data_IF_957862615433
#
_entry.id   IF_957862615433
#
_cell.length_a   1.000
_cell.length_b   1.000
_cell.length_c   1.000
_cell.angle_alpha   90.00
_cell.angle_beta   90.00
_cell.angle_gamma   90.00
#
_symmetry.space_group_name_H-M   'P 1'
#
loop_
_entity.id
_entity.type
_entity.pdbx_description
1 polymer ?
#
# COMPACT_ATOMS: atom_id res chain seq x y z
N UNK A 1 12.06 -22.00 -0.27
CA UNK A 1 12.00 -20.78 0.97
C UNK A 1 12.34 -19.21 0.78
N UNK A 2 11.40 -18.52 1.15
CA UNK A 2 12.57 -17.24 1.00
C UNK A 2 13.97 -17.17 1.79
N UNK A 3 15.09 -16.25 1.14
CA UNK A 3 16.34 -16.19 1.78
C UNK A 3 16.44 -15.12 2.67
N UNK A 4 15.40 -13.96 2.86
CA UNK A 4 14.68 -12.82 3.42
C UNK A 4 14.05 -13.21 4.81
N UNK A 5 14.45 -13.40 5.98
CA UNK A 5 13.91 -13.36 7.37
C UNK A 5 13.58 -12.08 7.99
N UNK A 6 12.46 -11.95 8.05
CA UNK A 6 11.51 -10.95 8.97
C UNK A 6 11.56 -11.11 10.01
N UNK A 7 11.95 -11.97 11.12
CA UNK A 7 12.45 -12.19 12.44
C UNK A 7 13.46 -11.42 12.63
N UNK A 8 14.82 -11.92 11.80
CA UNK A 8 15.99 -11.60 11.95
C UNK A 8 16.30 -10.17 11.97
N UNK A 9 15.38 -8.92 11.33
CA UNK A 9 15.09 -7.44 11.39
C UNK A 9 14.38 -6.89 11.82
N UNK A 10 13.66 -7.76 13.03
CA UNK A 10 12.33 -7.12 14.05
C UNK A 10 13.59 -6.38 14.77
N UNK A 11 14.21 -6.61 15.67
CA UNK A 11 15.26 -5.66 16.60
C UNK A 11 14.77 -4.62 16.32
N UNK A 12 16.35 -4.69 15.00
CA UNK A 12 16.70 -3.25 13.97
C UNK A 12 15.72 -2.66 13.56
N UNK A 13 13.98 -3.09 13.13
CA UNK A 13 13.28 -2.47 12.83
C UNK A 13 12.75 -1.43 13.57
N UNK A 14 12.53 -1.81 14.89
CA UNK A 14 11.79 -1.20 16.26
C UNK A 14 13.10 -0.29 16.84
N UNK A 15 14.18 -0.34 16.67
CA UNK A 15 15.16 0.63 16.87
C UNK A 15 14.78 1.60 15.74
N UNK A 16 14.97 1.49 14.64
CA UNK A 16 15.05 2.50 13.43
C UNK A 16 13.72 3.32 13.39
N UNK A 17 12.39 2.58 13.77
CA UNK A 17 11.14 2.81 13.49
C UNK A 17 11.26 4.08 14.78
N UNK A 18 11.37 3.47 15.96
CA UNK A 18 12.02 4.73 17.49
C UNK A 18 12.76 5.88 16.89
N UNK A 19 14.10 5.60 16.24
CA UNK A 19 14.69 6.86 15.72
C UNK A 19 14.22 7.71 15.34
N UNK A 20 13.35 7.23 14.02
CA UNK A 20 12.88 8.44 13.06
C UNK A 20 11.56 8.80 13.36
N UNK A 21 10.73 8.01 13.91
CA UNK A 21 9.46 8.40 13.80
C UNK A 21 9.19 8.76 15.57
N UNK A 22 9.64 8.01 16.30
CA UNK A 22 8.82 7.90 17.76
C UNK A 22 9.80 8.54 19.23
N UNK A 23 10.73 9.27 18.49
CA UNK A 23 12.05 10.02 19.47
C UNK A 23 11.40 11.74 19.11
N UNK A 24 10.94 12.27 19.85
CA UNK A 24 10.54 13.83 19.68
C UNK A 24 11.35 15.01 19.00
N UNK A 25 12.68 14.58 20.13
CA UNK A 25 13.89 15.72 19.63
C UNK A 25 14.99 15.33 18.99
N UNK A 26 14.62 13.88 18.41
CA UNK A 26 15.69 13.77 17.28
C UNK A 26 15.80 14.53 16.06
N UNK A 27 16.81 15.12 16.14
CA UNK A 27 17.52 16.19 14.63
C UNK A 27 17.08 15.29 13.75
N UNK A 28 16.94 16.33 12.25
CA UNK A 28 16.41 16.66 11.51
C UNK A 28 17.49 15.40 10.37
N UNK A 29 18.63 15.59 10.52
CA UNK A 29 19.76 14.69 10.21
C UNK A 29 20.07 13.53 10.61
N UNK A 30 19.38 12.96 11.45
CA UNK A 30 19.36 11.68 12.49
C UNK A 30 18.73 11.10 11.79
N UNK A 31 16.85 11.62 11.79
CA UNK A 31 15.78 11.30 11.12
C UNK A 31 16.70 10.48 9.69
N UNK A 32 16.74 11.59 9.06
CA UNK A 32 17.21 10.89 7.27
C UNK A 32 17.97 10.32 7.10
N UNK A 33 19.16 9.67 7.96
CA UNK A 33 19.76 8.72 7.98
C UNK A 33 19.55 7.74 8.57
N UNK A 34 18.16 7.75 9.72
CA UNK A 34 18.02 6.42 10.80
C UNK A 34 16.91 5.88 9.05
N UNK A 35 16.08 6.52 8.44
CA UNK A 35 15.06 6.34 7.31
C UNK A 35 16.11 5.74 5.93
N UNK A 36 17.11 6.29 6.06
CA UNK A 36 18.25 5.89 5.00
C UNK A 36 18.23 4.09 5.38
N UNK A 37 18.92 3.94 6.46
CA UNK A 37 18.76 2.60 6.91
C UNK A 37 17.98 1.75 6.78
N UNK A 38 16.71 2.23 6.98
CA UNK A 38 15.14 1.76 7.22
C UNK A 38 15.35 1.44 5.63
N UNK A 39 15.18 1.92 4.48
CA UNK A 39 15.20 1.65 3.44
C UNK A 39 15.98 0.65 2.77
N UNK A 40 17.20 0.24 3.20
CA UNK A 40 17.77 -0.74 3.05
C UNK A 40 17.87 -1.71 3.64
N UNK A 41 16.73 -2.09 4.63
CA UNK A 41 15.82 -3.24 5.06
C UNK A 41 14.78 -3.62 3.58
N UNK A 42 14.26 -2.71 3.43
CA UNK A 42 12.91 -2.57 2.49
C UNK A 42 13.33 -3.25 1.17
N UNK A 43 14.82 -2.62 0.56
CA UNK A 43 15.19 -3.00 -0.19
C UNK A 43 15.85 -4.16 -0.17
N UNK A 44 16.65 -4.68 1.06
CA UNK A 44 17.01 -6.53 1.38
C UNK A 44 15.45 -7.18 1.22
N UNK A 45 14.33 -7.11 1.38
CA UNK A 45 13.27 -7.83 1.29
C UNK A 45 12.81 -7.78 -0.07
N UNK A 46 13.02 -6.76 -0.75
CA UNK A 46 12.27 -6.92 -2.17
C UNK A 46 13.40 -7.37 -3.35
N UNK A 47 15.20 -7.62 -2.70
CA UNK A 47 15.97 -8.40 -3.52
C UNK A 47 15.40 -9.84 -3.11
N UNK A 48 15.20 -9.98 -1.87
CA UNK A 48 15.31 -11.39 -0.78
C UNK A 48 16.78 -11.68 -0.59
N UNK A 49 17.32 -10.72 -0.39
CA UNK A 49 19.03 -10.98 0.53
C UNK A 49 18.71 -11.92 1.69
N UNK A 50 19.80 -12.71 1.78
CA UNK A 50 20.29 -13.11 3.18
C UNK A 50 20.42 -12.34 3.78
N UNK A 51 20.37 -13.03 5.36
CA UNK A 51 21.26 -11.95 6.02
C UNK A 51 22.22 -11.86 6.43
N UNK A 52 23.11 -11.07 6.98
CA UNK A 52 24.62 -10.60 6.69
C UNK A 52 24.93 -10.10 5.83
N UNK A 53 24.83 -10.39 4.68
CA UNK A 53 25.05 -9.29 3.26
C UNK A 53 25.19 -7.94 3.61
N UNK A 54 25.94 -7.28 2.93
CA UNK A 54 26.43 -6.05 2.77
C UNK A 54 25.74 -5.49 1.99
N UNK A 55 24.70 -4.53 2.02
CA UNK A 55 23.76 -3.51 1.55
C UNK A 55 24.21 -2.12 1.36
N UNK A 56 24.39 -1.42 0.01
CA UNK A 56 23.94 -0.16 0.45
C UNK A 56 23.51 0.81 -0.56
N UNK A 57 22.48 1.34 -0.27
CA UNK A 57 21.52 2.16 -1.86
C UNK A 57 22.26 2.55 -2.87
N UNK A 58 22.93 3.24 -2.53
CA UNK A 58 24.09 4.06 -3.22
C UNK A 58 24.77 3.02 -4.66
N UNK A 59 25.29 1.87 -3.65
CA UNK A 59 26.38 1.32 -4.61
C UNK A 59 25.70 0.48 -6.36
N UNK A 60 26.71 0.62 -7.15
CA UNK A 60 26.44 0.32 -8.32
C UNK A 60 25.39 -1.04 -8.71
N UNK A 61 26.08 -2.08 -7.80
CA UNK A 61 25.63 -3.94 -7.36
C UNK A 61 24.17 -3.56 -7.15
N UNK A 62 24.24 -2.52 -5.93
CA UNK A 62 22.42 -2.91 -5.76
C UNK A 62 21.30 -2.02 -6.74
N UNK A 63 21.94 -0.79 -7.45
CA UNK A 63 21.39 -0.38 -8.65
C UNK A 63 20.87 -1.48 -9.83
N UNK A 64 22.01 -1.93 -10.20
CA UNK A 64 22.09 -3.25 -10.79
C UNK A 64 21.14 -4.29 -10.48
N UNK A 65 21.13 -4.78 -9.18
CA UNK A 65 19.97 -5.83 -8.45
C UNK A 65 18.68 -5.38 -8.86
N UNK A 66 18.68 -4.02 -8.70
CA UNK A 66 16.97 -3.40 -8.45
C UNK A 66 16.80 -3.48 -9.60
N UNK A 67 17.70 -2.74 -10.72
CA UNK A 67 17.14 -2.89 -12.06
C UNK A 67 16.77 -4.05 -12.58
N UNK A 68 17.71 -5.59 -12.48
CA UNK A 68 17.44 -6.38 -13.25
C UNK A 68 16.25 -7.44 -12.27
N UNK A 69 15.94 -7.01 -11.18
CA UNK A 69 14.54 -7.52 -10.56
C UNK A 69 13.36 -7.10 -10.51
N UNK A 70 13.31 -5.74 -11.43
CA UNK A 70 12.37 -4.30 -11.70
C UNK A 70 12.37 -4.56 -12.44
N UNK A 71 12.84 -4.92 -13.99
CA UNK A 71 12.99 -4.49 -15.11
C UNK A 71 13.22 -3.03 -15.44
N UNK A 72 13.87 -2.50 -14.70
CA UNK A 72 14.07 -1.05 -14.66
C UNK A 72 12.67 -0.18 -14.56
N UNK A 73 12.05 -0.58 -13.19
CA UNK A 73 11.13 -0.34 -13.11
C UNK A 73 11.57 1.15 -12.54
N UNK A 74 10.94 2.51 -12.95
CA UNK A 74 10.73 3.54 -13.08
C UNK A 74 10.56 4.20 -11.55
N UNK A 75 9.10 3.34 -11.42
CA UNK A 75 8.93 4.12 -10.04
C UNK A 75 9.68 3.42 -9.05
N UNK A 76 10.40 2.30 -8.91
CA UNK A 76 10.86 1.87 -7.74
C UNK A 76 13.20 2.19 -7.73
N UNK A 77 12.91 2.48 -9.22
CA UNK A 77 14.77 3.31 -9.21
C UNK A 77 14.73 4.25 -8.33
N UNK A 78 13.56 5.12 -9.27
CA UNK A 78 13.68 6.88 -9.07
C UNK A 78 13.06 6.65 -7.56
N UNK A 79 12.34 5.96 -6.17
CA UNK A 79 12.31 5.88 -5.06
C UNK A 79 13.69 5.62 -4.11
N UNK A 80 14.37 4.80 -4.60
CA UNK A 80 15.59 4.64 -3.61
C UNK A 80 16.58 5.51 -4.35
N UNK A 81 16.57 6.19 -5.57
CA UNK A 81 17.41 6.89 -6.08
C UNK A 81 17.13 8.53 -5.01
N UNK A 82 16.02 8.78 -4.95
CA UNK A 82 15.56 9.95 -3.89
C UNK A 82 16.05 9.40 -2.31
N UNK A 83 15.99 8.70 -1.96
CA UNK A 83 16.09 8.52 -0.25
C UNK A 83 17.74 8.64 -0.60
N UNK A 84 18.70 7.91 -1.42
CA UNK A 84 20.12 7.82 -1.15
C UNK A 84 20.56 8.98 -1.65
N UNK A 85 19.28 9.70 -2.52
CA UNK A 85 20.17 11.39 -3.21
C UNK A 85 20.12 12.17 -1.15
N UNK A 86 18.87 11.94 -1.18
CA UNK A 86 19.19 12.65 0.51
C UNK A 86 19.52 12.44 1.26
N UNK A 87 19.62 11.03 1.81
CA UNK A 87 20.04 10.51 2.93
C UNK A 87 21.87 10.88 2.71
N UNK A 88 22.20 11.04 1.33
CA UNK A 88 24.04 10.93 1.47
C UNK A 88 24.20 12.32 1.40
N UNK A 89 23.21 13.68 1.29
CA UNK A 89 23.36 14.59 1.68
C UNK A 89 24.07 15.16 3.55
N UNK A 90 23.94 14.01 4.20
CA UNK A 90 23.73 14.39 5.62
C UNK A 90 24.31 13.26 6.43
N UNK A 91 24.91 12.23 5.73
CA UNK A 91 25.74 11.39 6.33
C UNK A 91 27.49 11.65 6.43
N UNK A 92 27.88 12.38 5.01
CA UNK A 92 29.11 12.75 5.04
C UNK A 92 29.53 14.62 6.10
N UNK A 93 30.93 13.89 6.46
CA UNK A 93 31.02 15.41 7.41
C UNK A 93 31.30 16.58 6.62
N UNK A 94 31.92 16.51 4.90
CA UNK A 94 31.66 17.55 4.03
C UNK A 94 30.71 18.20 3.97
N UNK A 95 29.43 17.76 4.32
CA UNK A 95 27.75 18.34 4.14
C UNK A 95 27.58 19.16 5.29
N UNK A 96 28.36 20.58 5.66
CA UNK A 96 27.83 21.62 6.90
C UNK A 96 26.50 21.93 6.55
N UNK A 97 25.73 21.27 5.37
CA UNK A 97 23.90 21.85 5.71
C UNK A 97 23.08 21.48 6.70
N UNK A 98 22.09 21.74 6.71
CA UNK A 98 21.34 21.37 8.03
C UNK A 98 20.06 20.82 7.08
N UNK A 99 20.30 19.47 8.09
CA UNK A 99 18.48 18.30 7.19
C UNK A 99 17.76 19.92 6.92
N UNK A 100 16.30 19.54 6.51
CA UNK A 100 15.21 20.61 6.80
C UNK A 100 14.43 19.15 6.95
N UNK A 101 12.88 19.95 7.17
CA UNK A 101 11.66 19.38 7.04
C UNK A 101 11.33 18.70 5.92
N UNK A 102 11.66 19.15 4.79
CA UNK A 102 11.23 19.33 3.35
C UNK A 102 12.13 17.93 3.31
N UNK A 103 13.29 17.58 3.37
CA UNK A 103 14.23 16.54 3.00
C UNK A 103 13.74 15.50 4.05
N UNK A 104 13.59 15.32 5.15
CA UNK A 104 13.13 14.03 5.53
C UNK A 104 11.49 13.97 5.23
N UNK A 105 10.16 14.86 5.01
CA UNK A 105 9.07 14.30 4.59
C UNK A 105 9.33 13.81 2.97
N UNK A 106 10.35 14.33 2.11
CA UNK A 106 10.71 13.55 0.93
C UNK A 106 11.08 12.43 0.93
N UNK A 107 12.35 11.75 2.11
CA UNK A 107 12.82 10.55 2.12
C UNK A 107 11.40 9.66 2.66
N UNK A 108 10.68 10.12 3.31
CA UNK A 108 9.15 9.14 4.20
C UNK A 108 8.34 8.76 2.87
N UNK A 109 8.17 9.68 1.74
CA UNK A 109 7.50 9.81 0.70
C UNK A 109 7.83 8.68 -0.18
N UNK A 110 9.37 9.00 -0.20
CA UNK A 110 10.13 7.91 -0.91
C UNK A 110 10.35 6.58 -0.74
N UNK A 111 10.11 6.32 1.04
CA UNK A 111 9.73 5.02 1.57
C UNK A 111 8.41 4.53 1.28
N UNK A 112 7.44 4.97 1.42
CA UNK A 112 6.14 5.13 1.10
C UNK A 112 6.15 4.03 -0.23
N UNK A 113 7.00 5.22 -1.29
CA UNK A 113 6.87 4.56 -2.44
C UNK A 113 7.57 2.57 -2.55
N UNK A 114 8.71 2.60 -1.96
CA UNK A 114 9.15 1.24 -1.43
C UNK A 114 8.21 -0.07 -0.62
N UNK A 115 7.51 0.82 -0.02
CA UNK A 115 6.32 -0.22 0.52
C UNK A 115 5.20 -0.68 -0.37
N UNK A 116 4.97 0.68 -0.94
CA UNK A 116 4.06 0.06 -1.90
C UNK A 116 4.60 -0.93 -3.12
N UNK A 117 5.60 -0.09 -3.77
CA UNK A 117 6.45 -1.60 -4.70
C UNK A 117 6.45 -3.13 -4.25
N UNK A 118 6.45 -3.71 -2.97
CA UNK A 118 6.66 -4.74 -2.62
C UNK A 118 5.14 -4.80 -3.07
N UNK A 119 4.01 -4.19 -2.58
CA UNK A 119 2.75 -5.01 -3.12
C UNK A 119 2.53 -4.94 -4.89
N UNK A 120 3.19 -3.87 -5.11
CA UNK A 120 3.33 -3.93 -7.16
C UNK A 120 4.08 -5.14 -7.92
N UNK A 121 4.91 -5.40 -7.12
CA UNK A 121 5.53 -6.59 -7.40
C UNK A 121 4.82 -7.72 -7.26
N UNK A 122 4.56 -8.05 -6.09
CA UNK A 122 3.44 -9.23 -5.90
C UNK A 122 2.26 -9.30 -6.82
N UNK A 123 1.40 -8.02 -6.81
CA UNK A 123 0.22 -8.22 -7.50
C UNK A 123 0.57 -8.30 -9.20
N UNK A 124 1.70 -7.77 -9.85
CA UNK A 124 2.25 -8.33 -10.95
C UNK A 124 2.15 -9.74 -10.90
N UNK A 125 2.49 -10.13 -10.43
CA UNK A 125 2.74 -12.06 -10.74
C UNK A 125 1.44 -12.57 -9.78
N UNK A 126 0.57 -12.10 -9.24
CA UNK A 126 -0.62 -12.57 -8.96
C UNK A 126 -1.75 -11.58 -8.48
N UNK A 127 -3.05 -12.06 -10.28
CA UNK A 127 -3.62 -10.77 -10.08
C UNK A 127 -4.71 -9.81 -8.88
N UNK A 128 -4.23 -8.52 -9.01
CA UNK A 128 -5.30 -7.51 -7.89
C UNK A 128 -6.50 -8.57 -8.28
N UNK A 129 -7.19 -8.46 -7.15
CA UNK A 129 -8.89 -9.32 -6.76
C UNK A 129 -9.19 -10.90 -7.22
N UNK A 130 -8.30 -11.51 -7.30
CA UNK A 130 -8.60 -13.09 -7.65
C UNK A 130 -8.66 -13.39 -6.44
N UNK A 131 -8.18 -13.27 -5.55
CA UNK A 131 -8.38 -13.78 -4.15
C UNK A 131 -8.95 -12.52 -3.12
N UNK A 132 -9.77 -13.00 -2.82
CA UNK A 132 -10.71 -11.80 -2.30
C UNK A 132 -10.23 -11.23 -0.60
N UNK A 133 -9.64 -12.73 -0.17
CA UNK A 133 -9.46 -12.07 1.25
C UNK A 133 -8.04 -11.30 1.15
N UNK A 134 -6.69 -12.36 0.06
CA UNK A 134 -5.91 -11.26 -0.04
C UNK A 134 -6.40 -9.48 -0.21
N UNK A 135 -7.27 -9.46 -0.94
CA UNK A 135 -7.79 -8.09 -1.52
C UNK A 135 -8.52 -7.60 -0.04
N UNK A 136 -9.22 -7.90 0.55
CA UNK A 136 -9.57 -7.26 1.99
C UNK A 136 -8.34 -7.23 2.83
N UNK A 137 -7.63 -7.73 3.09
CA UNK A 137 -6.46 -7.46 4.17
C UNK A 137 -5.20 -6.88 3.56
N UNK A 138 -5.09 -6.54 1.90
CA UNK A 138 -4.02 -5.21 1.43
C UNK A 138 -5.16 -4.12 2.05
N UNK A 139 -6.38 -4.16 2.03
CA UNK A 139 -6.84 -2.94 2.14
C UNK A 139 -6.94 -2.33 3.84
N UNK A 140 -6.20 -2.81 4.44
CA UNK A 140 -5.77 -2.25 5.99
C UNK A 140 -4.53 -1.74 5.77
N UNK A 141 -3.81 -1.81 4.89
CA UNK A 141 -2.41 -0.79 4.77
C UNK A 141 -3.03 0.58 4.79
N UNK A 142 -2.09 1.27 4.99
CA UNK A 142 -2.15 2.78 4.80
C UNK A 142 -3.33 3.34 3.33
N UNK A 143 -3.75 4.45 3.59
CA UNK A 143 -4.30 4.83 2.48
C UNK A 143 -3.30 5.46 1.21
N UNK A 144 -2.46 5.97 1.72
CA UNK A 144 -1.20 6.12 0.52
C UNK A 144 -0.63 5.42 0.15
N UNK A 145 -0.13 4.45 0.88
CA UNK A 145 0.06 3.13 0.28
C UNK A 145 -0.43 2.16 -0.28
N UNK A 146 -1.94 2.06 -0.27
CA UNK A 146 -2.56 1.73 -1.59
C UNK A 146 -2.90 2.14 -2.52
N UNK A 147 -3.35 3.64 -2.26
CA UNK A 147 -3.01 4.47 -3.69
C UNK A 147 -2.08 4.12 -4.20
N UNK A 148 -0.84 4.29 -3.95
CA UNK A 148 0.46 4.18 -4.73
C UNK A 148 0.19 3.17 -5.49
N UNK A 149 0.42 1.73 -4.94
CA UNK A 149 0.29 0.52 -5.45
C UNK A 149 -0.92 0.40 -6.48
N UNK A 150 -2.21 1.16 -6.18
CA UNK A 150 -3.53 0.82 -7.14
C UNK A 150 -3.24 1.59 -8.14
N UNK A 151 -2.86 2.58 -8.13
CA UNK A 151 -2.47 3.33 -9.19
C UNK A 151 -1.24 3.01 -10.35
N UNK A 152 -0.41 2.34 -10.03
CA UNK A 152 0.18 1.37 -10.79
C UNK A 152 -0.43 0.50 -11.17
N UNK A 153 -1.24 -0.83 -10.52
CA UNK A 153 -2.29 -1.81 -11.20
C UNK A 153 -3.07 -0.83 -12.00
N UNK A 154 -3.56 -0.11 -11.92
CA UNK A 154 -4.82 0.47 -12.90
C UNK A 154 -3.96 1.00 -14.06
N UNK A 155 -3.05 1.61 -13.87
CA UNK A 155 -2.49 1.69 -15.35
C UNK A 155 -2.01 0.46 -15.88
N UNK A 156 -1.58 -0.55 -15.39
CA UNK A 156 -1.15 -1.98 -16.15
C UNK A 156 -2.46 -2.51 -16.45
N UNK A 157 -3.57 -2.65 -16.22
CA UNK A 157 -4.53 -3.14 -16.16
C UNK A 157 -6.29 -1.87 -15.88
N UNK A 158 -6.38 -1.13 -17.00
CA UNK A 158 -7.55 -0.09 -16.75
C UNK A 158 -8.94 -0.83 -16.36
N UNK A 159 -8.99 -2.35 -16.49
CA UNK A 159 -10.02 -2.83 -16.71
C UNK A 159 -10.74 -3.71 -15.24
N UNK A 160 -9.39 -3.70 -14.65
CA UNK A 160 -9.85 -4.75 -13.44
C UNK A 160 -10.53 -3.63 -13.01
N UNK A 161 -12.06 -4.06 -12.97
CA UNK A 161 -12.95 -3.59 -11.63
C UNK A 161 -12.44 -3.90 -10.31
N UNK A 162 -11.60 -4.65 -9.57
CA UNK A 162 -11.50 -4.11 -8.29
C UNK A 162 -10.52 -3.80 -8.03
N UNK A 163 -9.34 -3.40 -9.23
CA UNK A 163 -8.43 -2.43 -8.98
C UNK A 163 -9.37 -1.08 -9.05
N UNK A 164 -10.08 -0.27 -10.07
CA UNK A 164 -10.79 0.65 -9.88
C UNK A 164 -11.87 0.95 -8.61
N UNK A 165 -12.51 0.11 -8.79
CA UNK A 165 -13.25 0.31 -6.67
C UNK A 165 -12.44 0.94 -5.89
N UNK A 166 -11.52 -0.09 -5.73
CA UNK A 166 -10.58 -0.03 -4.37
C UNK A 166 -9.65 1.54 -4.63
N UNK A 167 -9.49 1.46 -5.71
CA UNK A 167 -8.63 2.80 -6.15
C UNK A 167 -9.30 3.93 -5.89
N UNK A 168 -10.36 4.10 -6.37
CA UNK A 168 -11.38 5.51 -5.81
C UNK A 168 -11.25 5.59 -4.35
N UNK A 169 -11.57 4.44 -3.62
CA UNK A 169 -12.07 4.54 -2.22
C UNK A 169 -10.47 4.37 -1.32
N UNK A 170 -9.03 4.32 -2.11
CA UNK A 170 -7.69 4.65 -1.76
C UNK A 170 -7.34 6.35 -1.84
N UNK A 171 -7.22 6.89 -3.25
CA UNK A 171 -7.86 8.28 -3.25
C UNK A 171 -8.47 8.81 -2.62
N UNK A 172 -10.10 8.74 -2.00
CA UNK A 172 -10.78 9.58 -1.24
C UNK A 172 -9.95 9.13 0.08
N UNK A 173 -9.34 8.23 0.95
CA UNK A 173 -8.58 8.24 1.92
C UNK A 173 -7.85 8.47 2.42
N UNK A 174 -7.34 8.60 0.99
CA UNK A 174 -5.21 9.49 0.91
C UNK A 174 -6.00 11.00 0.47
N UNK A 175 -6.70 11.62 0.10
CA UNK A 175 -6.81 12.74 -0.19
C UNK A 175 -8.21 13.44 0.67
N UNK A 176 -9.17 13.37 -0.43
CA UNK A 176 -10.27 14.38 -0.18
C UNK A 176 -11.26 13.60 -1.32
N UNK A 177 -12.71 13.35 -0.88
CA UNK A 177 -13.78 13.22 -1.92
C UNK A 177 -13.82 13.92 -3.27
N UNK A 178 -13.03 15.25 -3.37
CA UNK A 178 -13.13 16.76 -4.08
C UNK A 178 -11.97 15.65 -5.23
N UNK A 179 -10.87 15.22 -4.92
CA UNK A 179 -9.90 14.39 -5.79
C UNK A 179 -10.21 13.00 -5.90
N UNK A 180 -11.09 12.60 -5.12
CA UNK A 180 -11.42 11.28 -5.29
C UNK A 180 -12.57 11.27 -7.04
N UNK A 181 -13.53 12.25 -6.59
CA UNK A 181 -14.38 12.54 -7.85
C UNK A 181 -13.99 12.63 -9.40
N UNK A 182 -12.84 13.86 -8.71
CA UNK A 182 -12.01 14.44 -9.93
C UNK A 182 -11.58 13.08 -10.56
N UNK A 183 -10.80 12.26 -10.13
CA UNK A 183 -10.19 11.04 -10.47
C UNK A 183 -11.38 10.31 -11.42
N UNK A 184 -12.31 9.99 -11.13
CA UNK A 184 -13.71 9.56 -11.78
C UNK A 184 -14.23 10.71 -12.81
N UNK A 185 -14.22 11.40 -12.92
CA UNK A 185 -14.98 12.41 -13.51
C UNK A 185 -13.61 12.40 -15.02
N UNK A 186 -12.52 12.34 -15.10
CA UNK A 186 -11.46 12.37 -15.76
C UNK A 186 -11.40 11.70 -16.42
N UNK A 187 -12.33 10.07 -15.96
CA UNK A 187 -12.19 9.14 -16.70
C UNK A 187 -13.71 8.19 -16.80
N UNK A 188 -14.48 9.41 -17.03
CA UNK A 188 -16.46 9.18 -17.33
C UNK A 188 -16.62 7.98 -18.38
N UNK A 189 -16.01 8.74 -19.48
CA UNK A 189 -15.92 8.08 -20.35
C UNK A 189 -15.82 6.67 -20.52
N UNK A 190 -14.39 6.12 -20.34
CA UNK A 190 -14.27 5.36 -20.26
C UNK A 190 -14.72 4.09 -19.08
N UNK A 191 -14.97 5.15 -17.85
CA UNK A 191 -15.08 3.55 -16.91
C UNK A 191 -17.06 3.78 -17.13
N UNK A 192 -17.88 4.24 -17.41
CA UNK A 192 -18.87 4.52 -18.01
C UNK A 192 -19.47 3.32 -19.04
N UNK A 193 -18.46 2.44 -20.16
CA UNK A 193 -18.18 1.74 -20.74
C UNK A 193 -17.85 -0.12 -20.09
N UNK A 194 -17.64 0.02 -18.90
CA UNK A 194 -16.91 -1.08 -18.14
C UNK A 194 -18.59 -1.24 -17.27
N UNK A 195 -18.48 -2.44 -17.29
CA UNK A 195 -19.88 -3.22 -16.40
C UNK A 195 -19.32 -2.94 -14.68
N UNK A 196 -20.68 -2.51 -13.79
CA UNK A 196 -20.25 -3.23 -12.45
C UNK A 196 -19.82 -4.19 -11.87
N UNK A 197 -20.45 -5.29 -12.34
CA UNK A 197 -19.83 -6.66 -11.88
C UNK A 197 -19.47 -7.69 -13.16
N UNK A 198 -18.46 -8.23 -12.43
CA UNK A 198 -17.64 -9.18 -13.30
C UNK A 198 -18.42 -10.28 -13.82
N UNK A 199 -17.89 -11.12 -15.21
CA UNK A 199 -18.11 -12.58 -15.37
C UNK A 199 -18.05 -13.10 -13.97
N UNK A 200 -17.35 -13.68 -13.42
CA UNK A 200 -17.47 -14.71 -12.42
C UNK A 200 -18.46 -13.70 -11.58
N UNK A 201 -18.73 -12.48 -11.17
CA UNK A 201 -19.56 -11.78 -9.86
C UNK A 201 -20.84 -12.21 -10.57
N UNK A 202 -21.12 -12.25 -12.16
CA UNK A 202 -22.69 -12.95 -13.06
C UNK A 202 -22.89 -14.39 -12.44
N UNK A 203 -22.08 -15.19 -12.73
CA UNK A 203 -21.96 -16.48 -12.49
C UNK A 203 -22.03 -16.84 -11.04
N UNK A 204 -21.88 -16.32 -9.95
CA UNK A 204 -21.67 -16.31 -9.03
C UNK A 204 -23.30 -16.16 -8.31
N UNK A 205 -23.93 -15.00 -8.72
CA UNK A 205 -25.26 -14.63 -8.89
C UNK A 205 -26.29 -15.59 -9.32
N UNK A 206 -25.83 -15.89 -10.41
CA UNK A 206 -27.03 -17.09 -10.92
C UNK A 206 -27.02 -18.53 -10.50
N UNK A 207 -25.99 -18.73 -10.18
CA UNK A 207 -25.66 -19.97 -8.93
C UNK A 207 -26.47 -19.92 -8.04
N UNK A 208 -26.71 -18.59 -7.11
CA UNK A 208 -27.36 -18.10 -5.64
C UNK A 208 -28.27 -17.90 -5.92
N UNK A 209 -29.02 -17.14 -6.83
CA UNK A 209 -30.47 -16.29 -7.25
C UNK A 209 -31.12 -17.29 -8.51
N UNK A 210 -30.49 -17.96 -9.26
CA UNK A 210 -30.93 -18.79 -10.14
C UNK A 210 -30.73 -17.38 -11.28
N UNK A 211 -30.74 -17.93 -12.53
CA UNK A 211 -30.60 -17.23 -13.92
C UNK A 211 -31.31 -16.28 -14.81
N UNK A 212 -32.57 -16.27 -14.18
CA UNK A 212 -33.29 -15.25 -14.80
C UNK A 212 -32.97 -13.92 -13.47
N UNK A 213 -33.35 -14.35 -12.64
CA UNK A 213 -32.67 -12.78 -11.46
C UNK A 213 -31.58 -12.38 -11.46
N UNK A 214 -30.49 -13.08 -11.62
CA UNK A 214 -29.34 -12.59 -11.93
C UNK A 214 -29.18 -12.00 -12.85
N UNK A 215 -29.99 -12.46 -14.23
CA UNK A 215 -29.61 -11.67 -15.45
C UNK A 215 -30.31 -9.71 -15.30
N UNK A 216 -30.85 -10.16 -14.49
CA UNK A 216 -31.86 -8.62 -14.34
C UNK A 216 -31.35 -7.75 -13.27
N UNK A 217 -30.58 -8.42 -12.37
CA UNK A 217 -29.75 -7.70 -11.51
C UNK A 217 -28.70 -6.88 -12.21
N UNK A 218 -27.10 -8.22 -13.42
CA UNK A 218 -26.90 -7.56 -13.90
C UNK A 218 -27.34 -6.52 -15.04
N UNK A 219 -28.34 -6.69 -15.66
CA UNK A 219 -28.90 -5.87 -17.05
C UNK A 219 -29.10 -4.23 -15.98
N UNK A 220 -29.71 -3.89 -14.38
CA UNK A 220 -30.00 -2.80 -13.66
C UNK A 220 -29.22 -2.50 -13.41
N UNK A 221 -27.80 -3.20 -13.00
CA UNK A 221 -26.58 -3.03 -12.27
C UNK A 221 -25.78 -1.08 -12.92
N UNK A 222 -25.46 -0.53 -12.37
CA UNK A 222 -24.72 0.61 -12.62
C UNK A 222 -23.39 0.01 -13.21
N UNK A 223 -22.77 1.48 -13.78
CA UNK A 223 -21.63 1.39 -14.67
C UNK A 223 -20.51 1.84 -13.56
N UNK A 224 -19.40 1.08 -14.03
CA UNK A 224 -18.37 1.45 -12.78
C UNK A 224 -18.05 2.69 -12.52
N UNK A 225 -18.46 4.32 -13.15
CA UNK A 225 -18.03 5.43 -12.98
C UNK A 225 -19.00 5.42 -11.89
N UNK A 226 -20.63 5.17 -12.31
CA UNK A 226 -22.12 5.19 -11.34
C UNK A 226 -21.80 4.38 -9.87
N UNK A 227 -21.00 3.63 -9.94
CA UNK A 227 -20.89 2.72 -8.47
C UNK A 227 -19.70 3.17 -7.94
N UNK A 228 -18.93 3.48 -8.18
CA UNK A 228 -17.44 4.32 -7.64
C UNK A 228 -18.01 5.27 -7.19
N UNK A 229 -18.71 6.44 -8.09
CA UNK A 229 -19.04 7.79 -7.46
C UNK A 229 -20.11 7.76 -6.36
N UNK A 230 -20.96 6.97 -6.50
CA UNK A 230 -22.03 6.28 -5.61
C UNK A 230 -21.01 5.64 -4.04
N UNK A 231 -20.10 4.83 -4.47
CA UNK A 231 -19.21 4.75 -3.36
C UNK A 231 -18.23 5.74 -2.13
N UNK A 232 -17.36 6.43 -3.07
CA UNK A 232 -17.19 7.61 -2.49
C UNK A 232 -17.80 8.39 -2.17
N UNK A 233 -18.94 8.75 -2.46
CA UNK A 233 -20.25 9.92 -1.64
C UNK A 233 -20.29 9.12 -0.35
N UNK A 234 -20.86 7.50 -0.36
CA UNK A 234 -21.24 7.08 0.88
C UNK A 234 -20.10 6.80 1.69
N UNK A 235 -18.83 6.34 1.69
CA UNK A 235 -17.77 6.86 2.36
C UNK A 235 -17.28 7.87 2.85
N UNK A 236 -17.25 8.85 1.86
CA UNK A 236 -17.10 9.94 2.41
C UNK A 236 -17.90 11.19 3.57
N UNK A 237 -19.22 11.05 3.20
CA UNK A 237 -20.10 10.96 4.30
C UNK A 237 -19.78 10.38 5.55
N UNK A 238 -19.29 8.85 5.67
CA UNK A 238 -19.19 8.25 6.71
C UNK A 238 -18.00 9.00 7.64
N UNK A 239 -17.07 8.75 7.16
CA UNK A 239 -15.56 9.49 7.56
C UNK A 239 -16.10 11.17 7.81
N UNK A 240 -16.78 11.63 7.19
CA UNK A 240 -17.15 12.89 7.59
C UNK A 240 -18.24 12.73 9.23
N UNK A 241 -18.90 11.84 9.40
CA UNK A 241 -19.41 11.90 10.85
C UNK A 241 -18.65 11.05 12.10
N UNK A 242 -18.06 10.11 11.60
CA UNK A 242 -17.23 8.98 12.64
C UNK A 242 -15.73 9.43 12.24
N UNK A 243 -15.33 10.29 11.53
CA UNK A 243 -13.62 10.17 11.24
C UNK A 243 -13.27 9.00 10.61
N UNK A 244 -12.12 9.10 9.66
CA UNK A 244 -11.62 7.48 9.29
C UNK A 244 -10.99 6.72 10.05
N UNK A 245 -11.08 5.16 9.77
CA UNK A 245 -10.80 4.26 10.75
C UNK A 245 -9.42 4.45 11.09
N UNK A 246 -8.43 4.34 10.16
CA UNK A 246 -6.61 4.85 10.37
C UNK A 246 -6.24 5.67 9.12
N UNK A 247 -5.34 6.25 9.10
CA UNK A 247 -4.62 6.80 8.12
C UNK A 247 -3.28 6.32 7.97
N UNK A 248 -2.57 5.52 9.10
CA UNK A 248 -0.70 5.41 8.99
C UNK A 248 -0.97 4.25 9.23
N UNK A 249 0.63 3.55 9.75
CA UNK A 249 0.64 1.94 9.63
C UNK A 249 0.60 1.92 11.20
N UNK A 250 0.51 3.03 11.66
CA UNK A 250 0.63 2.91 13.39
C UNK A 250 -0.79 3.08 13.91
N UNK A 251 -1.64 3.65 13.38
CA UNK A 251 -3.50 3.53 13.47
C UNK A 251 -3.85 2.19 13.04
N UNK A 252 -3.58 1.60 11.58
CA UNK A 252 -3.87 0.67 11.14
C UNK A 252 -3.40 -0.38 11.85
N UNK A 253 -2.24 -0.87 12.37
CA UNK A 253 -1.73 -2.05 13.43
C UNK A 253 -2.74 -2.64 14.02
N UNK A 254 -3.83 -1.67 14.75
CA UNK A 254 -4.50 -2.71 15.45
C UNK A 254 -5.58 -3.51 15.12
N UNK A 255 -6.59 -3.05 13.71
CA UNK A 255 -6.90 -3.63 13.03
C UNK A 255 -6.43 -5.09 12.36
N UNK A 256 -4.89 -4.94 11.84
CA UNK A 256 -4.32 -5.65 11.21
C UNK A 256 -3.74 -6.75 12.39
N UNK A 257 -3.89 -6.62 13.87
CA UNK A 257 -3.52 -7.25 14.59
C UNK A 257 -5.32 -8.31 14.83
N UNK A 258 -5.82 -7.68 14.82
CA UNK A 258 -7.58 -7.85 14.84
C UNK A 258 -7.66 -9.14 13.51
N UNK A 259 -7.51 -8.99 12.47
CA UNK A 259 -8.14 -9.35 11.13
C UNK A 259 -7.01 -10.79 10.96
N UNK A 260 -5.86 -10.45 11.35
CA UNK A 260 -4.81 -11.48 11.17
C UNK A 260 -3.89 -11.61 9.93
N UNK A 261 -3.89 -13.26 9.68
CA UNK A 261 -3.21 -13.63 8.95
C UNK A 261 -4.32 -14.06 7.37
N UNK A 262 -4.23 -14.04 6.06
CA UNK A 262 -5.32 -14.62 4.97
C UNK A 262 -4.55 -16.47 5.56
N UNK A 263 -5.84 -16.76 5.87
CA UNK A 263 -5.87 -18.49 5.65
C UNK A 263 -5.23 -19.25 4.90
N UNK A 264 -4.76 -20.28 4.54
CA UNK A 264 -4.64 -20.65 3.00
C UNK A 264 -2.88 -21.18 2.90
N UNK A 265 -2.46 -22.44 2.55
CA UNK A 265 -1.09 -22.50 2.37
C UNK A 265 -0.85 -22.52 0.79
N UNK A 266 -1.19 -22.01 -0.04
CA UNK A 266 -0.80 -21.36 -1.06
C UNK A 266 0.16 -20.58 -1.05
N UNK A 267 1.27 -20.15 -2.26
CA UNK A 267 2.17 -19.67 -2.08
C UNK A 267 2.28 -18.12 -2.06
N UNK A 268 1.31 -17.64 -2.70
CA UNK A 268 0.43 -16.62 -2.86
C UNK A 268 0.20 -16.00 -2.10
N UNK A 269 -0.49 -16.69 -0.79
CA UNK A 269 -1.09 -16.47 0.82
C UNK A 269 -0.01 -16.25 1.31
N UNK A 270 1.15 -17.50 1.27
CA UNK A 270 2.25 -16.96 2.05
C UNK A 270 2.91 -15.79 1.98
N UNK A 271 3.30 -15.46 0.85
CA UNK A 271 3.83 -14.66 0.46
C UNK A 271 3.74 -13.21 0.88
N UNK A 272 2.20 -13.32 0.22
CA UNK A 272 1.29 -12.12 0.44
C UNK A 272 1.61 -11.56 2.36
N UNK A 273 1.02 -12.84 3.03
CA UNK A 273 0.88 -12.77 4.52
C UNK A 273 2.41 -12.14 5.01
N UNK A 274 4.07 -12.56 4.48
CA UNK A 274 4.88 -12.54 4.76
C UNK A 274 5.30 -10.79 4.29
N UNK A 275 4.87 -10.56 3.69
CA UNK A 275 4.95 -8.69 2.85
C UNK A 275 3.75 -8.12 4.00
N UNK A 276 2.66 -8.34 4.70
CA UNK A 276 2.35 -7.67 5.25
C UNK A 276 2.49 -8.05 6.78
N UNK A 277 3.43 -9.07 7.08
CA UNK A 277 3.66 -9.47 8.40
C UNK A 277 5.14 -8.53 8.55
N UNK A 278 6.19 -7.85 7.69
CA UNK A 278 7.15 -7.17 7.04
C UNK A 278 6.48 -5.87 7.40
N UNK A 279 5.35 -5.37 7.04
CA UNK A 279 5.35 -3.95 6.81
C UNK A 279 4.42 -2.93 8.38
N UNK A 280 3.77 -4.14 8.93
CA UNK A 280 3.72 -3.86 10.55
C UNK A 280 4.78 -3.98 11.57
N UNK A 281 5.80 -5.08 10.99
CA UNK A 281 6.98 -5.71 12.22
C UNK A 281 7.60 -3.88 12.51
N UNK A 282 7.63 -4.02 13.97
CA UNK A 282 8.36 -3.66 15.30
C UNK A 282 7.40 -2.00 15.51
N UNK A 283 6.38 -2.03 14.59
CA UNK A 283 5.39 -0.74 14.84
C UNK A 283 4.50 -0.57 16.27
N UNK A 284 4.06 0.46 16.47
CA UNK A 284 3.72 0.43 17.76
C UNK A 284 2.13 1.15 17.62
N UNK A 285 1.14 0.79 18.14
CA UNK A 285 -0.22 1.78 18.22
C UNK A 285 0.05 2.81 18.71
N UNK A 286 -0.71 4.31 18.24
CA UNK A 286 -0.72 5.03 18.90
C UNK A 286 -1.58 5.15 20.06
N UNK A 287 -1.63 5.72 21.82
CA UNK A 287 -2.34 5.87 22.59
C UNK A 287 -4.38 6.61 21.69
N UNK A 288 -5.43 5.48 21.97
CA UNK A 288 -6.23 6.16 21.72
C UNK A 288 -6.50 5.79 20.34
N UNK A 289 -6.01 5.28 19.02
CA UNK A 289 -6.26 4.62 17.73
C UNK A 289 -7.24 3.82 17.94
N UNK A 290 -7.59 2.90 18.88
CA UNK A 290 -8.33 1.54 18.55
C UNK A 290 -10.14 2.64 18.76
N UNK A 291 -10.55 2.89 17.84
CA UNK A 291 -12.25 3.09 17.69
C UNK A 291 -12.59 2.34 17.52
N UNK A 292 -13.73 2.20 18.10
CA UNK A 292 -15.16 1.52 17.70
C UNK A 292 -15.34 0.52 16.86
N UNK A 293 -15.66 -0.44 16.48
CA UNK A 293 -16.35 -1.40 15.91
C UNK A 293 -15.94 -1.50 14.33
N UNK A 294 -15.15 -1.98 13.44
CA UNK A 294 -14.95 -1.90 12.04
C UNK A 294 -16.09 -2.10 11.68
N UNK A 295 -17.21 -2.52 11.82
CA UNK A 295 -18.89 -2.99 11.48
C UNK A 295 -19.22 -1.50 11.03
N UNK A 296 -18.87 -0.53 11.87
CA UNK A 296 -19.43 0.91 10.98
C UNK A 296 -19.03 0.96 9.57
N UNK A 297 -18.18 0.43 9.27
CA UNK A 297 -16.94 1.01 7.76
C UNK A 297 -17.23 -0.31 7.18
N UNK A 298 -17.79 -1.47 7.48
CA UNK A 298 -17.82 -2.81 6.93
C UNK A 298 -19.15 -2.79 6.04
N UNK A 299 -20.08 -1.88 6.26
CA UNK A 299 -21.43 -1.65 5.17
C UNK A 299 -21.26 -1.31 4.18
N UNK A 300 -20.02 -1.12 3.51
CA UNK A 300 -19.90 -0.76 2.53
C UNK A 300 -19.04 -1.31 1.85
N UNK A 301 -18.02 -2.29 2.42
CA UNK A 301 -17.79 -3.41 1.07
C UNK A 301 -18.33 -3.94 -0.09
#
# INVERSE_FOLDING_TARGET
>A
MPNFNNQAYEAMLQDLLNDAFYVADRSLRGKASTIRQYAEIVVRKLLDMPDGQRLNLGSPTTKKSLAAKSNNDNFLISSVERINTVGSKFTHTEALGNASEQDVHEMVLALFDLYAYLFIDYFRRHAFGENERITSVFSILPPTVRYLSLNVLYSQDPANLVAIDKLSLATLKAFDEETALAWLDERKEQLSALPSISEKGARDMAEEFGQAIAKKLVENAPNMYELCAKRVRTVAKAIAQHGPLYYDFESAIGLYRQVGFVEGESEDVKEFNSLMEFVYLGRRPRPGDVKNNPGDYLTVE
#
